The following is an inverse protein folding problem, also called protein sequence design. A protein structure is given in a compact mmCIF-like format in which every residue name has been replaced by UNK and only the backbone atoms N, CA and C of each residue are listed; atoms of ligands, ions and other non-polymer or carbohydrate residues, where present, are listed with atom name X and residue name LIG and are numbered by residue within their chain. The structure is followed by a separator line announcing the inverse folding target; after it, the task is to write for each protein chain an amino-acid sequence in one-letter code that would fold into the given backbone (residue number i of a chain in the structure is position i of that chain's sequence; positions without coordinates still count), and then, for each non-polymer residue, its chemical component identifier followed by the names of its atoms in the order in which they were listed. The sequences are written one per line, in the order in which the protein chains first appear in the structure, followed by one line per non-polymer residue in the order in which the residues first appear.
data_IF_636302378291
#
_entry.id   IF_636302378291
#
_cell.length_a   1.000
_cell.length_b   1.000
_cell.length_c   1.000
_cell.angle_alpha   90.00
_cell.angle_beta   90.00
_cell.angle_gamma   90.00
#
_symmetry.space_group_name_H-M   'P 1'
#
loop_
_entity.id
_entity.type
_entity.pdbx_description
1 polymer ?
#
# COMPACT_ATOMS: atom_id res chain seq x y z
N UNK A 1 -6.72 -13.94 11.66
CA UNK A 1 -6.70 -12.27 11.52
C UNK A 1 -6.25 -12.10 10.37
N UNK A 2 -7.42 -11.57 9.19
CA UNK A 2 -7.25 -10.86 8.23
C UNK A 2 -6.98 -9.52 8.61
N UNK A 3 -6.56 -9.25 7.78
CA UNK A 3 -6.19 -7.21 7.52
C UNK A 3 -7.47 -6.85 7.51
N UNK A 4 -8.43 -6.41 8.41
CA UNK A 4 -9.81 -5.25 8.52
C UNK A 4 -9.39 -4.04 7.95
N UNK A 5 -8.17 -3.80 7.47
CA UNK A 5 -7.61 -2.87 6.72
C UNK A 5 -7.84 -3.13 5.24
N UNK A 6 -8.20 -2.24 4.24
CA UNK A 6 -7.85 -2.62 2.57
C UNK A 6 -7.02 -2.37 1.84
N UNK A 7 -5.32 -2.41 2.77
CA UNK A 7 -4.37 -1.68 2.46
C UNK A 7 -3.75 -2.74 0.83
N UNK A 8 -4.28 -4.30 1.42
CA UNK A 8 -3.61 -5.13 0.60
C UNK A 8 -4.39 -5.12 -0.88
N UNK A 9 -5.53 -4.95 -0.35
CA UNK A 9 -6.75 -4.72 -2.02
C UNK A 9 -5.96 -3.11 -2.78
N UNK A 10 -5.88 -2.13 -2.16
CA UNK A 10 -5.53 -0.96 -2.43
C UNK A 10 -4.40 -0.91 -3.16
N UNK A 11 -3.15 -1.68 -3.00
CA UNK A 11 -1.81 -1.98 -3.17
C UNK A 11 -2.25 -2.93 -4.56
N UNK A 12 -3.10 -3.58 -4.77
CA UNK A 12 -3.09 -4.74 -6.06
C UNK A 12 -3.87 -3.89 -7.26
N UNK A 13 -4.91 -2.30 -6.73
CA UNK A 13 -5.60 -1.52 -7.20
C UNK A 13 -4.34 -0.88 -8.04
N UNK A 14 -3.60 0.10 -7.53
CA UNK A 14 -3.04 0.75 -7.28
C UNK A 14 -1.80 0.38 -8.75
N UNK A 15 -1.18 -0.74 -8.57
CA UNK A 15 -0.40 -1.71 -9.13
C UNK A 15 -1.44 -1.88 -10.33
N UNK A 16 -2.69 -2.76 -10.23
CA UNK A 16 -3.29 -2.90 -11.55
C UNK A 16 -3.36 -1.57 -12.64
N UNK A 17 -3.92 -0.65 -11.93
CA UNK A 17 -4.09 0.77 -12.49
C UNK A 17 -2.65 1.11 -13.25
N UNK A 18 -1.69 1.02 -12.34
CA UNK A 18 -0.45 1.68 -13.21
C UNK A 18 0.19 0.71 -14.49
N UNK A 19 0.17 -0.53 -14.21
CA UNK A 19 0.19 -0.98 -15.18
C UNK A 19 -1.01 -1.47 -16.32
N UNK A 20 -2.31 -1.14 -15.90
CA UNK A 20 -3.28 -1.04 -16.96
C UNK A 20 -2.82 0.46 -17.83
N UNK A 21 -2.37 1.68 -16.79
CA UNK A 21 -2.45 2.42 -17.59
C UNK A 21 -1.48 2.80 -18.68
N UNK A 22 -0.51 2.07 -18.56
CA UNK A 22 0.70 2.11 -20.09
C UNK A 22 0.35 1.03 -20.82
N UNK A 23 -0.49 -0.52 -20.67
CA UNK A 23 -1.03 -0.69 -21.74
C UNK A 23 -1.90 0.55 -22.58
N UNK A 24 -3.10 1.23 -21.69
CA UNK A 24 -3.69 1.81 -22.57
C UNK A 24 -3.16 3.40 -22.96
N UNK A 25 -1.85 3.45 -22.84
CA UNK A 25 -1.75 4.74 -23.38
C UNK A 25 -0.37 4.48 -24.33
N UNK A 26 0.12 3.28 -24.01
CA UNK A 26 1.30 2.59 -25.14
C UNK A 26 1.17 2.68 -26.85
N UNK A 27 2.20 2.60 -27.42
CA UNK A 27 2.53 2.65 -28.67
C UNK A 27 2.75 1.86 -30.02
N UNK A 28 3.23 0.69 -29.24
CA UNK A 28 3.54 -0.38 -29.76
C UNK A 28 3.45 -2.04 -29.96
N UNK A 29 2.88 -2.29 -31.07
CA UNK A 29 2.85 -3.35 -31.01
C UNK A 29 1.39 -4.57 -30.26
N UNK A 30 0.90 -3.82 -29.36
CA UNK A 30 -0.16 -4.55 -29.42
C UNK A 30 -1.76 -4.22 -29.91
N UNK A 31 -2.67 -4.98 -30.14
CA UNK A 31 -3.67 -5.21 -30.13
C UNK A 31 -4.60 -3.82 -30.19
N UNK A 32 -5.44 -2.99 -31.27
CA UNK A 32 -6.12 -2.17 -30.65
C UNK A 32 -7.22 -2.72 -29.04
N UNK A 33 -8.14 -3.89 -29.51
CA UNK A 33 -8.68 -4.31 -28.36
C UNK A 33 -8.02 -4.42 -27.08
N UNK A 34 -6.55 -4.66 -27.18
CA UNK A 34 -5.83 -5.22 -25.94
C UNK A 34 -5.89 -3.27 -25.44
N UNK A 35 -5.55 -2.45 -25.76
CA UNK A 35 -5.39 -1.00 -25.07
C UNK A 35 -7.00 -0.95 -24.74
N UNK A 36 -8.04 -1.28 -25.11
CA UNK A 36 -9.04 -0.50 -24.92
C UNK A 36 -9.29 -1.20 -23.36
N UNK A 37 -9.09 -2.52 -23.46
CA UNK A 37 -9.07 -3.54 -22.15
C UNK A 37 -8.32 -3.00 -21.18
N UNK A 38 -7.17 -2.57 -21.14
CA UNK A 38 -6.36 -1.83 -20.30
C UNK A 38 -6.71 -0.57 -20.05
N UNK A 39 -7.84 0.20 -20.80
CA UNK A 39 -8.36 1.83 -20.05
C UNK A 39 -9.72 1.39 -19.49
N UNK A 40 -10.13 0.36 -19.43
CA UNK A 40 -11.40 0.38 -18.61
C UNK A 40 -10.72 -0.52 -17.29
N UNK A 41 -9.68 -1.32 -17.56
CA UNK A 41 -8.78 -1.87 -16.50
C UNK A 41 -8.35 -0.88 -15.13
N UNK A 42 -8.06 0.17 -16.13
CA UNK A 42 -6.92 1.48 -15.35
C UNK A 42 -8.26 2.39 -14.48
N UNK A 43 -9.11 2.43 -15.15
CA UNK A 43 -10.28 3.12 -15.08
C UNK A 43 -10.83 2.41 -13.62
N UNK A 44 -11.80 1.47 -14.28
CA UNK A 44 -11.76 0.71 -12.82
C UNK A 44 -11.34 0.34 -11.82
N UNK A 45 -9.57 0.35 -11.77
CA UNK A 45 -9.14 0.03 -10.80
C UNK A 45 -8.56 1.60 -9.81
N UNK A 46 -8.45 1.97 -10.57
CA UNK A 46 -8.52 3.31 -9.69
C UNK A 46 -9.79 3.89 -9.45
N UNK A 47 -11.00 3.91 -10.13
CA UNK A 47 -11.90 3.94 -9.31
C UNK A 47 -12.43 2.97 -8.24
N UNK A 48 -12.28 1.78 -8.08
CA UNK A 48 -12.36 1.01 -6.71
C UNK A 48 -11.26 1.33 -5.77
N UNK A 49 -10.32 1.99 -6.30
CA UNK A 49 -8.80 2.21 -4.95
C UNK A 49 -9.21 3.19 -4.36
N UNK A 50 -10.12 4.79 -5.19
CA UNK A 50 -11.06 5.78 -4.44
C UNK A 50 -12.14 5.10 -3.80
N UNK A 51 -13.10 3.91 -4.10
CA UNK A 51 -14.03 3.90 -3.36
C UNK A 51 -13.35 3.05 -1.89
N UNK A 52 -12.66 2.42 -1.65
CA UNK A 52 -11.41 1.74 -0.85
C UNK A 52 -10.60 2.78 -0.20
N UNK A 53 -10.34 3.53 -0.64
CA UNK A 53 -9.14 4.19 -0.28
C UNK A 53 -9.14 5.82 -0.87
N UNK A 54 -9.96 6.58 -0.42
CA UNK A 54 -10.37 7.86 -1.36
C UNK A 54 -8.58 8.44 -1.35
N UNK A 55 -8.35 8.72 -0.22
CA UNK A 55 -6.95 9.80 0.02
C UNK A 55 -5.93 8.80 -0.65
N UNK A 56 -5.71 7.55 -0.56
CA UNK A 56 -4.45 7.12 -1.10
C UNK A 56 -4.83 6.88 -2.86
N UNK A 57 -5.94 7.10 -3.80
CA UNK A 57 -6.65 7.12 -4.91
C UNK A 57 -6.11 8.56 -5.26
N UNK A 58 -6.10 9.48 -4.54
CA UNK A 58 -5.72 11.13 -5.46
C UNK A 58 -4.09 11.11 -5.22
N UNK A 59 -3.47 10.16 -4.34
CA UNK A 59 -1.81 10.30 -4.31
C UNK A 59 -1.23 9.42 -5.49
N UNK A 60 -2.17 8.98 -5.89
CA UNK A 60 -1.94 7.86 -6.80
C UNK A 60 -1.71 8.14 -8.34
N UNK A 61 -3.39 8.97 -8.43
CA UNK A 61 -3.83 9.91 -9.25
C UNK A 61 -2.69 10.86 -9.87
N UNK A 62 -2.60 11.49 -8.81
CA UNK A 62 -1.84 12.92 -9.25
C UNK A 62 -0.42 13.21 -10.09
N UNK A 63 0.40 11.81 -10.08
CA UNK A 63 1.37 12.18 -11.06
C UNK A 63 0.77 11.81 -12.76
N UNK A 64 -0.15 10.51 -12.49
CA UNK A 64 -0.78 9.57 -14.35
C UNK A 64 -1.84 10.94 -14.44
N UNK A 65 -2.47 11.68 -13.77
CA UNK A 65 -3.45 13.10 -14.06
C UNK A 65 -2.81 14.22 -14.87
N UNK A 66 -1.45 14.53 -13.95
CA UNK A 66 -0.40 15.29 -14.79
C UNK A 66 -0.11 15.00 -16.44
N UNK A 67 -0.06 13.44 -16.55
CA UNK A 67 0.77 12.51 -17.58
C UNK A 67 -0.42 12.45 -18.62
N UNK A 68 -1.80 12.32 -17.79
CA UNK A 68 -2.84 12.42 -18.67
C UNK A 68 -3.08 13.40 -19.44
N UNK A 69 -3.38 14.60 -18.52
CA UNK A 69 -2.96 15.93 -19.28
C UNK A 69 -2.54 16.35 -20.11
N UNK A 70 -0.85 15.66 -20.57
CA UNK A 70 -0.21 16.28 -21.38
C UNK A 70 -0.52 15.45 -22.42
N UNK A 71 -0.98 14.33 -22.30
CA UNK A 71 -1.17 13.19 -23.29
C UNK A 71 -2.64 13.53 -23.95
N UNK A 72 -3.69 14.55 -23.25
CA UNK A 72 -4.83 15.03 -24.11
C UNK A 72 -4.21 16.00 -25.08
N UNK A 73 -2.94 17.23 -24.79
CA UNK A 73 -2.54 17.54 -25.07
C UNK A 73 -1.97 17.81 -26.05
N UNK A 74 -1.10 16.79 -26.06
CA UNK A 74 -0.20 16.43 -27.16
C UNK A 74 -0.71 15.42 -27.66
N UNK A 75 -1.11 13.69 -27.61
CA UNK A 75 -1.88 12.64 -27.67
C UNK A 75 -2.12 12.70 -29.37
N UNK A 76 -2.38 11.57 -29.84
CA UNK A 76 -3.36 11.13 -31.12
C UNK A 76 -4.61 10.96 -30.35
N UNK A 77 -5.70 11.28 -31.34
CA UNK A 77 -7.27 10.99 -31.25
C UNK A 77 -7.68 9.41 -30.21
N UNK A 78 -6.81 8.90 -30.76
CA UNK A 78 -7.22 7.30 -29.87
C UNK A 78 -6.26 7.40 -28.78
N UNK A 79 -5.34 8.07 -28.00
CA UNK A 79 -4.75 8.33 -26.93
C UNK A 79 -5.65 8.92 -26.38
N UNK A 80 -6.00 10.18 -27.03
CA UNK A 80 -7.05 11.51 -25.91
C UNK A 80 -8.28 10.15 -25.94
N UNK A 81 -8.82 9.43 -26.85
CA UNK A 81 -10.37 8.63 -26.22
C UNK A 81 -10.07 7.61 -24.89
N UNK A 82 -9.16 6.88 -25.39
CA UNK A 82 -8.36 6.18 -23.87
C UNK A 82 -8.64 6.67 -22.72
N UNK A 83 -7.73 7.62 -22.30
CA UNK A 83 -7.31 8.45 -21.23
C UNK A 83 -8.68 9.13 -21.19
N UNK A 84 -9.49 10.00 -21.66
CA UNK A 84 -11.44 10.32 -21.39
C UNK A 84 -11.65 9.01 -20.69
N UNK A 85 -11.98 8.05 -21.21
CA UNK A 85 -12.42 6.65 -20.37
C UNK A 85 -11.99 6.52 -19.79
N UNK A 86 -10.59 6.65 -19.10
CA UNK A 86 -10.04 6.35 -17.80
C UNK A 86 -10.85 7.50 -16.93
N UNK A 87 -10.77 8.41 -17.18
CA UNK A 87 -11.45 9.43 -16.54
C UNK A 87 -12.74 9.52 -16.02
N UNK A 88 -13.46 9.04 -17.26
CA UNK A 88 -15.04 8.58 -17.14
C UNK A 88 -15.13 7.31 -16.23
N UNK A 89 -14.78 6.63 -16.13
CA UNK A 89 -14.67 5.48 -15.42
C UNK A 89 -14.44 5.92 -13.76
N UNK A 90 -13.27 6.49 -13.57
CA UNK A 90 -12.41 6.77 -12.37
C UNK A 90 -14.25 7.54 -11.37
N UNK A 91 -14.51 8.66 -12.40
CA UNK A 91 -15.13 9.42 -11.83
C UNK A 91 -16.70 8.86 -11.47
N UNK A 92 -17.43 7.60 -12.64
CA UNK A 92 -18.98 6.70 -12.69
C UNK A 92 -18.39 6.09 -11.04
N UNK A 93 -16.96 5.31 -11.09
CA UNK A 93 -17.06 4.41 -9.87
C UNK A 93 -16.93 5.35 -8.35
N UNK A 94 -16.15 6.15 -9.08
CA UNK A 94 -15.86 7.34 -7.51
C UNK A 94 -16.93 7.97 -7.00
N UNK A 95 -18.28 7.73 -7.97
CA UNK A 95 -19.80 8.47 -7.37
C UNK A 95 -20.18 7.69 -6.43
N UNK A 96 -19.91 6.15 -6.12
CA UNK A 96 -20.28 5.10 -5.30
C UNK A 96 -20.11 5.64 -4.19
N UNK A 97 -19.34 6.51 -3.33
CA UNK A 97 -19.07 7.50 -2.45
C UNK A 97 -19.96 7.80 -2.03
N UNK A 98 -19.98 9.15 -2.55
CA UNK A 98 -21.51 9.86 -1.92
C UNK A 98 -22.89 9.34 -1.65
N UNK A 99 -22.66 8.15 -3.12
CA UNK A 99 -23.94 7.32 -3.02
C UNK A 99 -23.97 6.30 -1.67
N UNK A 100 -23.15 5.98 -1.33
CA UNK A 100 -22.75 5.14 -0.11
C UNK A 100 -23.00 5.70 1.15
N UNK A 101 -22.15 7.32 1.27
CA UNK A 101 -22.80 8.33 1.86
C UNK A 101 -23.93 8.84 2.16
N UNK A 102 -25.42 8.92 0.88
CA UNK A 102 -26.40 9.04 1.50
C UNK A 102 -26.94 7.80 2.17
N UNK A 103 -26.72 6.71 1.73
CA UNK A 103 -27.37 5.39 2.04
C UNK A 103 -27.06 5.39 3.75
N UNK A 104 -25.77 5.74 4.18
CA UNK A 104 -25.34 5.20 5.53
C UNK A 104 -25.28 6.48 6.46
N UNK A 105 -25.97 7.60 5.92
CA UNK A 105 -25.65 8.67 6.95
C UNK A 105 -26.81 9.65 6.86
N UNK A 106 -27.47 9.65 5.09
CA UNK A 106 -28.82 10.05 4.93
C UNK A 106 -28.21 11.55 4.30
N UNK A 107 -26.91 12.21 4.27
CA UNK A 107 -26.42 13.27 3.40
C UNK A 107 -25.16 12.82 2.60
N UNK A 108 -24.75 12.37 1.48
CA UNK A 108 -24.09 12.51 0.96
C UNK A 108 -22.55 13.06 0.65
N UNK A 109 -22.97 14.21 1.79
CA UNK A 109 -21.59 14.96 1.81
C UNK A 109 -21.21 14.65 3.33
N UNK A 110 -22.04 14.23 3.97
CA UNK A 110 -21.27 13.72 5.38
C UNK A 110 -20.31 12.71 5.09
N UNK A 111 -18.72 13.05 5.49
CA UNK A 111 -17.84 12.04 5.88
C UNK A 111 -18.45 10.94 7.31
N UNK A 112 -18.09 9.38 7.25
CA UNK A 112 -18.51 8.69 8.24
C UNK A 112 -17.47 8.93 9.18
N UNK A 113 -16.27 9.44 8.79
CA UNK A 113 -14.87 9.23 9.69
C UNK A 113 -15.27 10.57 10.75
N UNK A 114 -15.91 11.76 10.51
CA UNK A 114 -16.45 12.73 11.57
C UNK A 114 -17.55 12.44 12.10
N UNK A 115 -18.32 11.42 12.31
CA UNK A 115 -19.69 11.11 12.92
C UNK A 115 -19.21 10.57 13.89
N UNK A 116 -18.08 10.34 14.86
CA UNK A 116 -17.72 9.76 16.39
C UNK A 116 -16.43 10.72 16.47
N UNK A 117 -15.97 11.26 15.66
CA UNK A 117 -14.44 12.68 16.26
C UNK A 117 -14.76 13.37 14.48
N UNK A 118 -15.75 14.43 15.30
CA UNK A 118 -15.25 15.68 14.88
C UNK A 118 -14.01 16.35 13.34
N UNK A 119 -12.73 15.86 14.67
CA UNK A 119 -11.88 16.71 14.23
C UNK A 119 -10.54 15.53 13.33
N UNK A 120 -11.59 14.04 12.91
CA UNK A 120 -10.96 13.63 11.83
C UNK A 120 -11.32 13.87 10.31
N UNK A 121 -10.36 14.99 10.15
CA UNK A 121 -10.11 15.67 9.02
C UNK A 121 -8.89 15.75 8.21
N UNK A 122 -8.35 15.99 7.14
CA UNK A 122 -7.48 16.22 6.28
C UNK A 122 -6.99 17.78 6.22
N UNK A 123 -6.04 18.15 6.89
CA UNK A 123 -6.10 19.35 6.52
C UNK A 123 -4.68 20.06 7.95
N UNK A 124 -4.81 21.07 8.12
CA UNK A 124 -4.03 21.78 9.25
C UNK A 124 -4.47 22.64 10.23
N UNK A 125 -4.06 23.01 11.48
CA UNK A 125 -5.04 24.06 12.54
C UNK A 125 -5.70 23.38 13.34
N UNK A 126 -6.39 23.73 14.43
CA UNK A 126 -7.19 23.49 15.06
C UNK A 126 -8.83 22.79 14.69
N UNK A 127 -9.01 22.10 15.24
CA UNK A 127 -10.63 21.37 14.45
C UNK A 127 -9.16 19.92 13.47
N UNK A 128 -8.34 19.61 13.35
CA UNK A 128 -8.10 18.86 12.35
C UNK A 128 -6.85 17.61 13.56
N UNK A 129 -7.36 16.57 13.66
CA UNK A 129 -6.60 15.90 14.65
C UNK A 129 -7.20 16.07 16.10
N UNK A 130 -6.56 15.25 17.33
CA UNK A 130 -7.13 15.21 18.64
C UNK A 130 -6.79 16.11 19.52
N UNK A 131 -5.70 16.41 18.82
CA UNK A 131 -5.25 17.77 19.91
C UNK A 131 -5.64 19.13 19.40
N UNK A 132 -5.82 20.29 20.60
CA UNK A 132 -6.43 21.14 20.44
C UNK A 132 -5.94 21.96 19.49
N UNK A 133 -4.62 21.96 19.76
CA UNK A 133 -3.74 23.09 18.23
C UNK A 133 -4.04 22.54 16.88
N UNK A 134 -4.81 20.88 16.80
CA UNK A 134 -4.51 20.46 15.23
C UNK A 134 -3.30 19.95 15.04
N UNK A 135 -3.25 19.16 13.74
CA UNK A 135 -2.30 18.64 13.01
C UNK A 135 -1.96 20.05 12.63
N UNK A 136 -0.63 20.01 12.70
CA UNK A 136 0.25 21.14 11.70
C UNK A 136 1.34 20.53 10.88
N UNK A 137 1.61 21.56 9.86
CA UNK A 137 2.75 21.00 9.18
C UNK A 137 4.25 20.00 9.65
N UNK A 138 4.66 20.25 11.05
CA UNK A 138 5.44 20.07 11.84
C UNK A 138 5.02 19.05 12.29
N UNK A 139 4.12 18.17 12.77
CA UNK A 139 3.35 17.18 12.84
C UNK A 139 3.67 16.12 11.72
N UNK A 140 2.61 16.84 10.72
CA UNK A 140 3.09 15.80 9.52
C UNK A 140 4.36 15.22 9.23
N UNK A 141 5.56 16.40 9.05
CA UNK A 141 6.72 16.19 8.94
C UNK A 141 7.37 14.90 9.57
N UNK A 142 7.10 14.90 11.30
CA UNK A 142 7.80 14.31 12.32
C UNK A 142 7.00 12.95 11.74
N UNK A 143 5.65 12.92 11.46
CA UNK A 143 5.22 11.72 10.96
C UNK A 143 5.43 10.58 9.63
N UNK A 144 5.85 11.43 8.57
CA UNK A 144 6.40 10.97 7.36
C UNK A 144 7.87 10.86 7.12
N UNK A 145 8.48 11.99 8.17
CA UNK A 145 10.05 10.98 9.25
C UNK A 145 10.21 9.69 9.50
N UNK A 146 9.71 9.66 10.50
CA UNK A 146 8.82 8.32 10.78
C UNK A 146 8.83 7.04 9.82
N UNK A 147 7.68 7.60 8.80
CA UNK A 147 7.55 6.25 8.09
C UNK A 147 8.91 6.16 7.38
N UNK A 148 9.18 7.39 6.62
CA UNK A 148 10.54 7.14 5.72
C UNK A 148 11.72 6.05 7.15
N UNK A 149 11.88 6.47 7.98
CA UNK A 149 12.69 5.56 8.47
C UNK A 149 12.56 4.68 9.45
N UNK A 150 11.50 4.09 9.26
CA UNK A 150 10.75 2.73 9.46
C UNK A 150 10.86 2.05 8.24
N UNK A 151 10.33 2.25 6.95
CA UNK A 151 10.17 2.11 5.56
C UNK A 151 11.88 1.74 5.27
N UNK A 152 12.80 2.38 5.72
CA UNK A 152 14.16 2.21 5.43
C UNK A 152 15.15 0.57 6.25
N UNK A 153 13.73 -0.18 6.84
CA UNK A 153 13.91 -1.15 7.36
C UNK A 153 13.07 -2.25 7.11
N UNK A 154 11.89 -1.78 7.19
CA UNK A 154 10.71 -2.88 7.22
C UNK A 154 10.50 -3.09 5.46
N UNK A 155 10.64 -2.52 4.32
CA UNK A 155 10.58 -2.57 3.19
C UNK A 155 11.08 -3.87 2.85
N UNK A 156 12.02 -4.29 2.84
CA UNK A 156 12.44 -5.96 2.44
C UNK A 156 13.32 -6.46 3.61
N UNK A 157 12.60 -6.33 4.67
CA UNK A 157 13.20 -6.88 6.57
C UNK A 157 14.98 -6.73 6.16
N UNK A 158 15.30 -5.59 6.03
CA UNK A 158 16.74 -5.34 6.05
C UNK A 158 17.30 -4.41 7.04
N UNK A 159 17.21 -4.84 8.01
CA UNK A 159 17.73 -3.78 9.21
C UNK A 159 18.62 -2.22 9.11
N UNK A 160 17.90 -1.14 8.21
CA UNK A 160 18.24 -0.09 8.17
C UNK A 160 19.40 -0.14 6.71
N UNK A 161 18.76 -1.27 5.71
CA UNK A 161 19.62 -1.26 4.35
C UNK A 161 18.29 -1.37 3.10
N UNK A 162 17.53 -1.35 3.18
CA UNK A 162 16.20 -1.13 2.51
C UNK A 162 15.99 -0.84 1.25
N UNK A 163 16.88 0.92 1.58
CA UNK A 163 16.82 1.84 0.83
C UNK A 163 18.46 1.89 -0.31
N UNK A 164 19.17 0.70 -0.01
CA UNK A 164 20.73 0.18 -0.33
C UNK A 164 20.18 0.80 -1.82
N UNK A 165 19.80 -0.26 -2.64
CA UNK A 165 19.66 -0.07 -4.53
C UNK A 165 18.77 0.88 -4.87
N UNK A 166 17.91 1.95 -3.96
CA UNK A 166 17.23 3.15 -4.58
C UNK A 166 18.33 3.79 -5.35
N UNK A 167 19.44 4.86 -4.61
CA UNK A 167 19.74 5.87 -5.63
C UNK A 167 20.89 4.98 -6.96
N UNK A 168 21.23 3.86 -7.16
CA UNK A 168 21.47 2.97 -8.59
C UNK A 168 20.11 3.22 -8.97
N UNK A 169 18.87 2.68 -8.72
CA UNK A 169 17.75 2.49 -9.33
C UNK A 169 17.27 3.86 -9.87
N UNK A 170 17.22 4.75 -9.34
CA UNK A 170 16.91 6.28 -9.96
C UNK A 170 18.00 6.33 -11.01
N UNK A 171 19.06 6.17 -10.40
CA UNK A 171 20.45 6.12 -11.85
C UNK A 171 20.08 5.63 -12.73
N UNK A 172 19.77 4.27 -12.81
CA UNK A 172 19.74 3.22 -14.07
C UNK A 172 17.99 3.62 -14.42
N UNK A 173 17.39 4.64 -14.11
CA UNK A 173 15.84 5.08 -14.84
C UNK A 173 16.19 5.72 -15.45
N UNK A 174 17.09 6.93 -15.12
CA UNK A 174 16.80 8.35 -15.45
C UNK A 174 16.24 8.93 -16.64
N UNK A 175 16.32 8.16 -17.51
CA UNK A 175 16.39 8.15 -19.20
C UNK A 175 14.76 7.35 -19.27
N UNK A 176 14.34 6.89 -18.80
CA UNK A 176 13.22 5.74 -18.48
C UNK A 176 12.05 6.97 -17.94
N UNK A 177 11.36 7.91 -18.45
CA UNK A 177 10.17 8.20 -18.43
C UNK A 177 8.85 7.61 -17.85
N UNK A 178 8.39 6.38 -18.28
CA UNK A 178 7.49 5.40 -17.63
C UNK A 178 7.83 5.25 -16.24
N UNK A 179 9.33 4.81 -16.17
CA UNK A 179 9.93 4.70 -14.43
C UNK A 179 10.16 5.20 -13.79
N UNK A 180 10.08 6.43 -14.44
CA UNK A 180 10.08 7.67 -13.22
C UNK A 180 8.63 8.29 -12.69
N UNK A 181 8.36 8.25 -13.82
CA UNK A 181 6.48 8.53 -13.16
C UNK A 181 6.35 7.52 -12.72
N UNK A 182 6.17 6.24 -12.88
CA UNK A 182 5.38 4.76 -12.01
C UNK A 182 6.57 5.36 -10.65
N UNK A 183 7.58 5.46 -10.81
CA UNK A 183 8.34 5.96 -9.14
C UNK A 183 8.11 6.59 -8.71
N UNK A 184 7.16 8.12 -8.88
CA UNK A 184 6.69 9.30 -8.57
C UNK A 184 5.55 9.05 -7.69
N UNK A 185 4.77 8.08 -7.75
CA UNK A 185 3.42 7.52 -6.73
C UNK A 185 4.03 7.55 -5.49
N UNK A 186 5.17 6.84 -4.85
CA UNK A 186 5.39 6.72 -3.73
C UNK A 186 5.41 8.41 -2.95
N UNK A 187 6.41 9.01 -3.79
CA UNK A 187 6.39 10.31 -3.57
C UNK A 187 5.29 11.25 -3.51
N UNK A 188 4.13 10.99 -4.37
CA UNK A 188 2.63 11.57 -3.90
C UNK A 188 2.20 11.85 -2.83
N UNK A 189 2.25 10.02 -2.69
CA UNK A 189 1.73 9.26 -1.62
C UNK A 189 2.60 10.53 -0.15
N UNK A 190 3.88 10.33 -0.06
CA UNK A 190 4.69 10.74 1.14
C UNK A 190 4.05 12.27 1.69
N UNK A 191 4.08 13.50 0.16
CA UNK A 191 3.48 14.77 -0.12
C UNK A 191 2.13 15.19 0.81
N UNK A 192 1.24 14.20 -0.03
CA UNK A 192 -0.38 14.29 0.12
C UNK A 192 -0.61 13.89 1.61
N UNK A 193 0.33 12.82 2.00
CA UNK A 193 -0.29 12.15 3.32
C UNK A 193 0.16 13.12 4.83
N UNK A 194 2.12 14.41 4.23
CA UNK A 194 1.35 15.08 5.06
C UNK A 194 0.66 15.96 5.90
N UNK A 195 -0.77 15.89 4.97
CA UNK A 195 -1.84 16.57 5.70
C UNK A 195 -2.70 16.01 6.41
N UNK A 196 -2.58 14.54 6.25
CA UNK A 196 -3.00 13.66 6.75
C UNK A 196 -2.91 13.44 8.60
N UNK A 197 -4.33 13.57 9.23
CA UNK A 197 -4.01 14.21 10.80
C UNK A 197 -3.64 13.36 11.73
N UNK A 198 -3.70 11.78 11.07
CA UNK A 198 -3.20 10.52 12.39
C UNK A 198 -2.20 10.18 11.71
N UNK A 199 -0.78 9.58 12.58
CA UNK A 199 -0.12 8.93 12.06
C UNK A 199 -0.10 7.87 12.59
N UNK A 200 0.88 7.09 11.56
CA UNK A 200 0.51 5.37 11.71
C UNK A 200 2.02 4.97 12.40
N UNK A 201 2.13 4.53 13.48
CA UNK A 201 3.77 4.11 14.06
C UNK A 201 3.78 2.91 14.38
N UNK A 202 3.20 1.86 14.13
CA UNK A 202 3.56 0.56 14.19
C UNK A 202 3.81 -0.53 13.02
N UNK A 203 2.95 -0.13 12.19
CA UNK A 203 3.08 -1.13 10.95
C UNK A 203 3.41 -0.07 9.38
N UNK A 204 4.98 -0.17 9.50
CA UNK A 204 5.59 0.32 7.99
C UNK A 204 5.22 1.83 7.85
N UNK A 205 5.40 2.27 7.05
CA UNK A 205 5.08 3.46 5.90
C UNK A 205 3.73 2.66 5.62
N UNK A 206 2.21 2.37 6.74
CA UNK A 206 1.49 2.08 6.66
C UNK A 206 0.33 2.96 5.28
N UNK A 207 0.56 4.29 5.47
CA UNK A 207 0.14 5.29 4.76
C UNK A 207 0.31 5.45 2.65
N UNK A 208 1.52 4.59 2.73
CA UNK A 208 2.24 4.75 1.45
C UNK A 208 2.26 3.35 1.09
N UNK A 209 1.54 2.29 1.68
CA UNK A 209 1.65 1.13 1.36
C UNK A 209 0.88 0.97 0.22
N UNK A 210 0.19 1.55 -0.47
CA UNK A 210 -0.41 1.43 -2.28
C UNK A 210 0.68 1.90 -3.23
N UNK A 211 1.90 2.47 -3.06
CA UNK A 211 2.78 3.05 -3.46
C UNK A 211 4.36 2.62 -3.58
N UNK A 212 4.35 1.69 -2.72
CA UNK A 212 5.41 0.68 -2.25
C UNK A 212 6.50 0.28 -3.31
N UNK A 213 5.47 -0.76 -4.15
CA UNK A 213 6.35 -1.19 -5.77
C UNK A 213 6.61 -0.17 -5.94
N UNK A 214 6.52 1.29 -6.42
CA UNK A 214 7.87 2.26 -6.78
C UNK A 214 8.81 1.99 -6.29
N UNK A 215 9.52 1.96 -5.14
CA UNK A 215 10.66 1.43 -4.45
C UNK A 215 10.99 0.04 -4.59
N UNK A 216 10.13 -1.49 -4.50
CA UNK A 216 10.70 -2.21 -5.04
C UNK A 216 11.33 -2.08 -6.39
N UNK A 217 10.82 -1.34 -7.85
CA UNK A 217 11.05 -1.72 -8.75
C UNK A 217 12.04 -0.57 -8.97
N UNK A 218 12.20 0.12 -8.17
CA UNK A 218 13.31 1.11 -8.41
C UNK A 218 14.65 0.34 -7.79
N UNK A 219 14.75 -0.11 -6.69
CA UNK A 219 15.40 -1.27 -6.05
C UNK A 219 15.94 -1.96 -6.99
N UNK A 220 14.89 -3.04 -7.28
CA UNK A 220 15.56 -4.06 -8.05
C UNK A 220 16.26 -3.55 -9.90
N UNK A 221 15.73 -2.06 -10.17
CA UNK A 221 16.65 -1.42 -11.37
C UNK A 221 17.80 -1.57 -10.92
N UNK A 222 17.70 -0.94 -9.89
CA UNK A 222 19.49 -0.58 -8.84
C UNK A 222 20.41 -2.08 -8.62
N UNK A 223 19.63 -3.05 -8.52
CA UNK A 223 20.12 -4.75 -8.40
C UNK A 223 20.40 -4.85 -9.70
N UNK A 224 19.86 -4.78 -10.68
CA UNK A 224 20.04 -5.02 -12.06
C UNK A 224 21.36 -4.34 -12.39
N UNK A 225 20.72 -2.93 -12.50
CA UNK A 225 22.20 -2.54 -12.89
C UNK A 225 23.65 -2.11 -12.61
N UNK A 226 23.77 -2.89 -11.24
CA UNK A 226 25.04 -3.04 -10.38
C UNK A 226 25.45 -4.26 -10.98
N UNK A 227 24.94 -5.38 -11.15
CA UNK A 227 25.02 -6.89 -11.51
C UNK A 227 25.00 -6.70 -12.94
N UNK A 228 25.27 -5.76 -13.70
CA UNK A 228 25.21 -5.51 -14.91
C UNK A 228 24.56 -6.11 -15.81
N UNK A 229 23.42 -6.68 -15.48
CA UNK A 229 22.31 -6.93 -16.47
C UNK A 229 21.93 -6.03 -17.69
N UNK A 230 21.64 -4.65 -16.94
CA UNK A 230 21.06 -3.54 -17.86
C UNK A 230 22.26 -2.88 -18.42
N UNK A 231 22.86 -3.38 -18.65
CA UNK A 231 24.15 -2.82 -19.78
C UNK A 231 23.62 -2.73 -21.14
N UNK A 232 23.55 -2.23 -21.97
CA UNK A 232 23.52 -2.93 -23.55
C UNK A 232 25.26 -3.47 -23.67
N UNK A 233 25.52 -4.48 -23.84
CA UNK A 233 26.69 -4.84 -24.14
C UNK A 233 27.31 -4.44 -24.92
N UNK A 234 28.32 -3.86 -24.85
CA UNK A 234 29.20 -2.94 -25.59
C UNK A 234 29.89 -3.75 -26.66
N UNK A 235 28.95 -4.60 -27.39
CA UNK A 235 28.69 -4.72 -28.82
C UNK A 235 28.68 -3.71 -29.67
N UNK A 236 29.31 -3.26 -30.52
CA UNK A 236 29.56 -3.87 -31.82
C UNK A 236 28.51 -4.59 -32.44
N UNK A 237 27.50 -4.26 -32.93
CA UNK A 237 26.50 -4.41 -33.67
C UNK A 237 27.64 -5.27 -35.23
N UNK A 238 28.08 -6.41 -34.85
CA UNK A 238 28.54 -7.51 -36.11
C UNK A 238 27.01 -8.03 -36.85
N UNK A 239 27.64 -7.90 -38.23
CA UNK A 239 26.25 -8.23 -39.02
C UNK A 239 26.10 -9.70 -39.19
N UNK A 240 25.25 -10.21 -39.89
CA UNK A 240 25.23 -11.57 -40.01
C UNK A 240 26.27 -12.50 -40.40
N UNK A 241 26.97 -11.55 -40.69
CA UNK A 241 28.62 -12.29 -40.98
C UNK A 241 30.01 -12.47 -40.42
N UNK A 242 29.79 -11.49 -39.10
CA UNK A 242 30.58 -11.21 -37.96
C UNK A 242 31.34 -9.97 -38.33
N UNK A 243 31.08 -8.84 -39.15
CA UNK A 243 31.98 -7.80 -39.17
C UNK A 243 31.48 -6.61 -38.15
N UNK A 244 31.84 -5.71 -37.68
CA UNK A 244 31.63 -4.50 -37.30
C UNK A 244 31.09 -3.63 -38.32
N UNK A 245 29.59 -3.27 -38.16
CA UNK A 245 28.87 -2.28 -38.89
C UNK A 245 29.60 -0.60 -38.86
N UNK A 246 29.87 -0.42 -40.18
CA UNK A 246 30.36 0.45 -40.61
C UNK A 246 29.01 2.10 -40.21
N UNK A 247 29.36 2.40 -39.25
CA UNK A 247 29.18 3.71 -38.99
C UNK A 247 29.81 4.83 -39.81
N UNK A 248 29.45 5.29 -41.02
CA UNK A 248 30.51 6.44 -41.90
C UNK A 248 30.86 7.45 -40.88
N UNK A 249 32.59 7.22 -41.03
CA UNK A 249 33.29 7.94 -40.49
C UNK A 249 34.48 8.07 -41.79
N UNK A 250 34.64 8.19 -42.92
CA UNK A 250 35.94 7.76 -43.70
C UNK A 250 37.25 9.31 -43.44
N UNK A 251 37.93 8.19 -43.12
CA UNK A 251 39.39 8.91 -43.35
C UNK A 251 39.97 9.16 -42.23
N UNK A 252 40.47 8.57 -41.41
CA UNK A 252 41.55 9.18 -40.43
C UNK A 252 42.28 7.43 -39.88
N UNK A 253 42.03 5.88 -40.68
CA UNK A 253 42.11 5.21 -39.54
C UNK A 253 43.17 3.68 -40.15
N UNK A 254 44.36 4.29 -40.61
CA UNK A 254 45.45 3.05 -41.37
C UNK A 254 46.65 2.87 -40.40
N UNK A 255 46.42 4.08 -39.63
CA UNK A 255 47.40 3.83 -38.54
C UNK A 255 47.06 3.38 -36.72
N UNK A 256 45.90 2.64 -36.42
CA UNK A 256 45.24 2.41 -35.45
C UNK A 256 44.79 0.63 -35.27
N UNK A 257 44.76 -0.01 -36.96
CA UNK A 257 44.63 -1.56 -36.94
C UNK A 257 45.69 -1.89 -35.98
N UNK A 258 46.88 -1.74 -35.58
CA UNK A 258 48.31 -1.77 -35.24
C UNK A 258 48.17 -2.20 -33.41
N UNK A 259 47.00 -1.43 -33.04
CA UNK A 259 46.64 -1.63 -31.47
C UNK A 259 45.64 -2.22 -31.12
N UNK A 260 44.15 -2.54 -32.42
CA UNK A 260 43.45 -3.05 -32.14
C UNK A 260 43.85 -4.89 -31.70
N UNK A 261 45.49 -5.32 -31.79
CA UNK A 261 45.98 -7.05 -31.91
C UNK A 261 45.95 -6.80 -30.40
N UNK A 262 46.37 -5.82 -29.59
CA UNK A 262 46.59 -5.96 -28.00
C UNK A 262 45.09 -6.31 -27.00
N UNK A 263 44.14 -6.26 -27.83
CA UNK A 263 43.04 -6.10 -26.87
C UNK A 263 41.70 -7.39 -26.71
N UNK A 264 42.59 -8.32 -27.02
CA UNK A 264 42.09 -9.91 -27.10
C UNK A 264 41.64 -10.15 -25.41
N UNK A 265 42.86 -9.84 -24.50
CA UNK A 265 42.59 -9.87 -23.04
C UNK A 265 41.99 -8.80 -22.40
N UNK A 266 41.38 -7.86 -23.51
CA UNK A 266 40.26 -7.12 -22.46
C UNK A 266 39.28 -7.13 -22.68
N UNK A 267 38.15 -8.06 -23.60
CA UNK A 267 36.90 -8.27 -23.89
C UNK A 267 36.49 -9.97 -22.67
N UNK A 268 37.32 -10.38 -22.63
CA UNK A 268 37.63 -11.66 -21.64
C UNK A 268 37.35 -11.12 -20.45
N UNK A 269 38.55 -10.23 -19.87
CA UNK A 269 38.27 -9.70 -18.45
C UNK A 269 37.35 -8.71 -17.93
N UNK A 270 36.80 -8.29 -19.37
CA UNK A 270 35.64 -7.11 -19.05
C UNK A 270 34.75 -8.59 -19.08
N UNK A 271 33.94 -9.59 -19.77
CA UNK A 271 33.17 -10.70 -19.27
C UNK A 271 33.10 -11.05 -17.92
N UNK A 272 34.44 -11.40 -17.55
CA UNK A 272 34.51 -11.81 -16.33
C UNK A 272 34.30 -10.86 -15.01
N UNK A 273 34.73 -9.41 -15.57
CA UNK A 273 34.33 -8.53 -14.68
C UNK A 273 33.08 -8.32 -14.59
N UNK A 274 32.17 -9.20 -15.32
CA UNK A 274 30.26 -8.45 -15.47
C UNK A 274 30.06 -10.24 -14.73
N UNK A 275 30.75 -10.81 -14.68
CA UNK A 275 30.14 -11.74 -14.18
C UNK A 275 30.52 -11.88 -13.01
N UNK A 276 31.84 -11.37 -12.31
CA UNK A 276 31.86 -10.74 -11.15
C UNK A 276 31.10 -10.54 -10.59
N UNK A 277 30.92 -9.02 -10.96
CA UNK A 277 29.99 -8.19 -10.36
C UNK A 277 27.89 -8.99 -10.34
N UNK A 278 27.77 -9.71 -10.88
CA UNK A 278 26.64 -10.28 -10.80
C UNK A 278 26.38 -11.16 -9.79
N UNK A 279 27.26 -12.23 -9.83
CA UNK A 279 27.85 -13.04 -8.41
C UNK A 279 27.63 -11.98 -7.36
N UNK A 280 28.59 -10.92 -7.20
CA UNK A 280 28.88 -10.44 -6.46
C UNK A 280 27.45 -9.88 -5.52
N UNK A 281 26.32 -9.76 -6.83
CA UNK A 281 25.56 -8.76 -6.06
C UNK A 281 24.44 -9.95 -5.69
N UNK A 282 24.44 -11.30 -6.58
CA UNK A 282 23.34 -12.20 -6.08
C UNK A 282 23.95 -12.18 -4.36
N UNK A 283 25.09 -12.69 -4.58
CA UNK A 283 25.15 -13.32 -3.10
C UNK A 283 25.20 -12.09 -2.18
N UNK A 284 25.64 -11.17 -2.33
CA UNK A 284 25.02 -9.91 -1.51
C UNK A 284 23.41 -9.98 -0.96
N UNK A 285 22.30 -10.03 -2.26
CA UNK A 285 21.04 -10.31 -2.10
C UNK A 285 20.54 -11.67 -0.74
N UNK A 286 21.14 -12.79 -1.74
CA UNK A 286 21.20 -13.60 -0.60
C UNK A 286 21.68 -13.79 0.93
N UNK A 287 22.18 -13.08 0.78
CA UNK A 287 22.90 -12.69 2.45
C UNK A 287 21.40 -12.43 3.22
N UNK A 288 21.65 -10.92 2.27
CA UNK A 288 20.07 -9.97 2.66
C UNK A 288 18.60 -10.47 3.20
N UNK A 289 18.68 -11.19 2.05
CA UNK A 289 17.17 -12.54 1.98
C UNK A 289 17.43 -13.57 3.37
N UNK A 290 18.43 -13.96 3.46
CA UNK A 290 18.85 -15.17 4.63
C UNK A 290 18.53 -14.36 5.95
N UNK A 291 19.29 -13.11 6.06
CA UNK A 291 19.66 -12.38 6.88
C UNK A 291 18.10 -11.72 7.51
N UNK A 292 16.75 -11.73 6.78
CA UNK A 292 15.80 -11.30 7.12
C UNK A 292 15.10 -12.38 7.48
N UNK A 293 15.29 -13.45 6.97
CA UNK A 293 14.39 -14.85 7.34
C UNK A 293 14.97 -15.40 8.56
N UNK A 294 16.15 -15.25 8.63
CA UNK A 294 16.67 -15.81 9.82
C UNK A 294 16.70 -15.00 10.92
N UNK A 295 16.87 -13.67 10.84
CA UNK A 295 16.33 -12.87 12.04
C UNK A 295 15.88 -11.52 12.42
N UNK A 296 15.24 -11.07 11.30
CA UNK A 296 14.47 -10.01 10.57
C UNK A 296 12.92 -10.18 11.21
N UNK A 297 12.88 -11.33 9.85
CA UNK A 297 11.00 -11.88 10.21
C UNK A 297 10.60 -12.50 11.74
N UNK A 298 11.35 -13.48 12.05
CA UNK A 298 11.04 -13.93 13.30
C UNK A 298 10.94 -12.86 14.23
N UNK A 299 11.99 -11.91 14.45
CA UNK A 299 11.75 -10.83 15.50
C UNK A 299 10.60 -10.21 15.41
N UNK A 300 10.42 -9.26 14.10
CA UNK A 300 8.94 -8.78 13.64
C UNK A 300 8.19 -9.31 13.80
N UNK A 301 7.87 -10.29 13.55
CA UNK A 301 6.56 -11.52 13.76
C UNK A 301 6.49 -11.78 15.14
N UNK A 302 7.14 -11.82 16.12
CA UNK A 302 7.15 -12.11 17.31
C UNK A 302 6.59 -10.74 18.25
N UNK A 303 7.04 -9.26 17.74
CA UNK A 303 6.44 -8.43 18.12
C UNK A 303 5.24 -7.81 17.42
N UNK A 304 4.76 -8.57 16.80
CA UNK A 304 3.39 -8.19 16.19
C UNK A 304 2.58 -9.24 17.29
N UNK A 305 3.02 -10.66 17.33
CA UNK A 305 2.06 -11.61 18.08
C UNK A 305 1.47 -11.11 18.70
N UNK A 306 -0.30 -11.26 19.12
CA UNK A 306 -0.74 -10.91 20.06
C UNK A 306 -1.05 -9.67 20.46
N UNK A 307 -0.26 -8.51 19.45
CA UNK A 307 -0.42 -7.09 19.59
C UNK A 307 -1.72 -6.32 19.74
N UNK A 308 -1.93 -5.42 21.01
CA UNK A 308 -2.98 -5.21 21.98
C UNK A 308 -3.47 -6.29 22.21
N UNK A 309 -2.98 -7.51 22.56
CA UNK A 309 -3.64 -8.23 23.31
C UNK A 309 -4.66 -8.82 22.27
N UNK A 310 -4.76 -8.46 21.30
CA UNK A 310 -5.71 -9.37 20.08
C UNK A 310 -5.11 -10.90 19.83
N UNK A 311 -5.97 -11.85 20.30
CA UNK A 311 -5.64 -12.95 19.93
C UNK A 311 -6.64 -14.25 19.60
N UNK A 312 -6.75 -14.93 18.92
CA UNK A 312 -7.57 -16.35 18.70
C UNK A 312 -7.82 -16.86 20.23
N UNK A 313 -7.32 -16.94 21.01
CA UNK A 313 -7.41 -17.27 22.68
C UNK A 313 -8.23 -16.85 23.18
N UNK A 314 -8.29 -15.47 22.80
CA UNK A 314 -9.92 -14.32 23.71
C UNK A 314 -10.86 -14.98 23.06
N UNK A 315 -11.15 -15.50 22.08
CA UNK A 315 -12.34 -15.90 21.25
C UNK A 315 -12.61 -17.32 21.94
N UNK A 316 -12.28 -17.91 22.24
CA UNK A 316 -12.44 -19.43 22.57
C UNK A 316 -13.89 -19.24 23.70
N UNK A 317 -14.02 -18.39 24.23
CA UNK A 317 -15.47 -18.25 25.30
C UNK A 317 -16.44 -18.47 24.80
N UNK A 318 -16.26 -17.94 23.53
CA UNK A 318 -17.65 -17.76 22.66
C UNK A 318 -17.59 -18.82 21.55
N UNK A 319 -16.82 -19.50 21.67
CA UNK A 319 -16.75 -21.08 21.31
C UNK A 319 -17.41 -22.16 21.80
N UNK A 320 -17.29 -22.17 23.38
CA UNK A 320 -18.21 -23.15 23.96
C UNK A 320 -19.47 -23.58 23.94
N UNK A 321 -19.81 -25.14 23.63
CA UNK A 321 -21.45 -25.01 23.52
C UNK A 321 -22.28 -24.59 24.68
N UNK A 322 -21.32 -24.29 26.17
CA UNK A 322 -22.74 -23.59 26.87
C UNK A 322 -23.09 -22.08 26.57
N UNK A 323 -21.85 -21.26 26.14
CA UNK A 323 -22.13 -19.81 25.20
C UNK A 323 -22.79 -19.97 24.04
N UNK A 324 -22.64 -20.44 23.21
CA UNK A 324 -23.23 -20.98 21.98
C UNK A 324 -25.21 -21.20 22.12
N UNK A 325 -25.31 -21.64 23.37
CA UNK A 325 -26.92 -21.97 23.90
C UNK A 325 -27.26 -20.02 24.36
N UNK A 326 -26.41 -19.17 24.68
CA UNK A 326 -26.92 -17.52 24.97
C UNK A 326 -27.11 -17.57 23.67
N UNK A 327 -27.15 -17.54 22.10
CA UNK A 327 -27.37 -17.22 21.01
C UNK A 327 -28.87 -17.16 20.65
N UNK A 328 -29.71 -16.10 20.17
CA UNK A 328 -28.75 -15.19 19.26
C UNK A 328 -28.96 -13.90 20.56
N UNK A 329 -27.96 -13.24 21.02
CA UNK A 329 -27.23 -12.23 22.01
C UNK A 329 -26.43 -10.98 21.27
N UNK A 330 -26.58 -9.82 22.46
CA UNK A 330 -25.73 -9.01 22.21
C UNK A 330 -24.87 -8.82 23.51
N UNK A 331 -23.45 -8.29 23.37
CA UNK A 331 -22.40 -8.56 23.92
C UNK A 331 -21.97 -7.29 24.90
N UNK A 332 -22.16 -6.87 25.77
CA UNK A 332 -21.69 -5.74 26.05
C UNK A 332 -20.05 -6.09 26.65
N UNK A 333 -19.26 -5.59 25.99
CA UNK A 333 -17.46 -5.77 26.44
C UNK A 333 -17.16 -4.83 27.10
N UNK A 334 -16.80 -5.31 28.61
CA UNK A 334 -16.51 -4.27 29.60
C UNK A 334 -15.20 -4.02 29.55
N UNK A 335 -14.28 -3.06 29.30
CA UNK A 335 -12.45 -3.51 29.00
C UNK A 335 -12.10 -1.69 29.08
N UNK A 336 -10.96 -2.04 29.33
CA UNK A 336 -10.04 -0.25 30.06
C UNK A 336 -10.08 0.33 28.29
N UNK A 337 -9.82 -0.37 27.43
CA UNK A 337 -9.21 -0.39 26.08
C UNK A 337 -10.34 -0.77 25.05
N UNK A 338 -10.76 -0.16 23.93
CA UNK A 338 -11.25 -0.30 22.93
C UNK A 338 -11.01 -1.44 22.57
N UNK A 339 -9.48 -1.92 22.28
CA UNK A 339 -9.11 -2.99 22.11
C UNK A 339 -9.29 -4.41 22.21
N UNK A 340 -9.66 -4.07 23.76
CA UNK A 340 -10.17 -5.64 24.04
C UNK A 340 -11.93 -5.92 23.36
N UNK A 341 -12.09 -4.63 23.04
CA UNK A 341 -13.83 -5.10 22.40
C UNK A 341 -13.16 -5.89 20.60
N UNK A 342 -12.33 -4.81 20.25
CA UNK A 342 -11.62 -5.12 19.42
C UNK A 342 -11.68 -6.58 18.96
N UNK A 343 -11.02 -7.44 19.57
CA UNK A 343 -10.88 -8.74 19.68
C UNK A 343 -11.99 -9.71 19.28
N UNK A 344 -13.01 -9.37 19.26
CA UNK A 344 -14.65 -9.98 19.37
C UNK A 344 -14.76 -9.18 17.32
N UNK A 345 -14.52 -8.50 16.59
CA UNK A 345 -15.24 -7.92 15.79
C UNK A 345 -14.97 -9.45 14.71
N UNK A 346 -13.83 -10.20 14.80
CA UNK A 346 -14.04 -11.76 13.71
C UNK A 346 -15.30 -12.13 14.02
N UNK A 347 -16.15 -12.35 15.13
CA UNK A 347 -17.29 -12.94 15.19
C UNK A 347 -18.37 -12.47 14.79
N UNK A 348 -18.60 -11.11 14.09
CA UNK A 348 -19.32 -10.44 14.12
C UNK A 348 -19.80 -9.95 12.16
N UNK A 349 -20.29 -9.85 11.49
CA UNK A 349 -20.35 -9.99 10.27
C UNK A 349 -21.14 -8.48 10.52
N UNK A 350 -20.65 -7.26 9.43
CA UNK A 350 -20.79 -6.34 9.01
C UNK A 350 -22.59 -5.42 9.12
N UNK A 351 -23.78 -6.62 8.69
CA UNK A 351 -25.02 -6.63 9.09
C UNK A 351 -25.42 -7.19 10.39
N UNK A 352 -25.43 -7.40 11.16
CA UNK A 352 -24.90 -7.68 12.52
C UNK A 352 -26.47 -8.90 12.23
N UNK A 353 -26.04 -10.35 11.42
CA UNK A 353 -27.03 -11.10 11.63
C UNK A 353 -26.20 -12.38 12.65
N UNK A 354 -24.91 -12.38 12.54
CA UNK A 354 -24.31 -13.36 13.42
C UNK A 354 -24.83 -13.53 15.06
N UNK A 355 -24.90 -14.71 15.42
CA UNK A 355 -25.07 -15.51 16.92
C UNK A 355 -24.78 -14.40 17.87
N UNK A 356 -23.49 -13.81 17.71
CA UNK A 356 -23.21 -12.88 19.02
C UNK A 356 -22.99 -11.34 17.77
N UNK A 357 -23.14 -10.36 18.55
CA UNK A 357 -23.03 -8.88 18.00
C UNK A 357 -22.70 -8.19 19.17
N UNK A 358 -21.39 -7.63 19.33
CA UNK A 358 -20.78 -7.34 20.09
C UNK A 358 -20.96 -5.55 20.33
N UNK A 359 -20.79 -4.54 21.43
CA UNK A 359 -20.79 -3.15 21.92
C UNK A 359 -19.44 -2.97 22.93
N UNK A 360 -19.26 -1.97 22.66
CA UNK A 360 -18.17 -1.26 23.91
C UNK A 360 -18.49 0.18 24.43
N UNK A 361 -18.52 -0.59 26.09
CA UNK A 361 -18.51 0.38 26.79
C UNK A 361 -19.78 0.30 28.05
N UNK A 362 -19.47 0.99 28.98
CA UNK A 362 -19.79 0.73 30.21
C UNK A 362 -21.18 2.32 29.96
N UNK A 363 -22.13 2.08 29.80
CA UNK A 363 -23.04 3.10 30.41
C UNK A 363 -24.87 2.13 30.13
N UNK A 364 -25.06 2.12 31.75
CA UNK A 364 -26.31 2.13 31.74
C UNK A 364 -27.48 2.49 31.36
N UNK A 365 -27.42 3.58 30.47
CA UNK A 365 -28.17 3.91 29.21
C UNK A 365 -28.06 3.19 27.97
N UNK A 366 -26.93 2.32 27.77
CA UNK A 366 -26.85 1.47 26.78
C UNK A 366 -27.99 0.37 26.61
N UNK A 367 -28.22 -0.21 27.36
CA UNK A 367 -28.84 -1.67 28.00
C UNK A 367 -30.71 -1.20 27.49
N UNK A 368 -31.32 -0.02 27.70
CA UNK A 368 -32.50 0.14 27.60
C UNK A 368 -32.65 0.61 25.68
N UNK A 369 -31.78 1.12 25.17
CA UNK A 369 -31.56 1.26 23.27
C UNK A 369 -31.43 -0.23 22.56
N UNK A 370 -30.53 -0.82 23.48
CA UNK A 370 -30.13 -2.23 23.16
C UNK A 370 -31.37 -3.11 23.10
N UNK A 371 -32.21 -3.22 24.22
CA UNK A 371 -33.58 -3.75 23.95
C UNK A 371 -34.44 -3.30 23.14
N UNK A 372 -34.88 -2.42 22.69
CA UNK A 372 -35.42 -1.53 21.80
C UNK A 372 -35.15 -2.08 20.32
N UNK A 373 -33.57 -1.89 20.06
CA UNK A 373 -32.99 -2.25 18.67
C UNK A 373 -33.06 -3.17 18.89
N UNK A 374 -33.15 -4.22 19.75
CA UNK A 374 -32.55 -5.88 19.17
C UNK A 374 -33.19 -6.43 20.55
N UNK A 375 -34.97 -6.25 20.21
CA UNK A 375 -35.54 -7.46 21.29
C UNK A 375 -35.46 -9.06 21.53
N UNK A 376 -34.83 -9.14 19.96
CA UNK A 376 -34.92 -10.77 19.83
C UNK A 376 -33.97 -11.21 20.56
N UNK A 377 -32.72 -10.69 20.94
CA UNK A 377 -31.40 -11.00 21.36
C UNK A 377 -31.32 -11.00 23.04
N UNK A 378 -30.77 -11.78 23.68
CA UNK A 378 -30.33 -11.42 24.97
C UNK A 378 -29.74 -10.61 24.87
N UNK A 379 -29.52 -9.92 26.43
CA UNK A 379 -28.05 -8.93 26.65
C UNK A 379 -27.21 -9.56 27.30
N UNK A 380 -25.89 -9.47 27.68
CA UNK A 380 -24.97 -10.10 28.51
C UNK A 380 -24.16 -9.09 28.76
N UNK A 381 -23.53 -8.97 29.92
CA UNK A 381 -22.14 -8.42 29.76
C UNK A 381 -21.08 -9.43 30.13
N UNK A 382 -20.06 -9.21 29.67
CA UNK A 382 -18.62 -9.64 29.50
C UNK A 382 -17.68 -9.05 30.10
N UNK A 383 -16.69 -9.69 30.72
CA UNK A 383 -15.57 -9.10 31.30
C UNK A 383 -14.23 -10.10 30.22
N UNK A 384 -13.58 -9.68 29.76
CA UNK A 384 -12.77 -10.74 29.26
C UNK A 384 -11.07 -10.41 30.11
N UNK A 385 -10.86 -9.55 30.56
CA UNK A 385 -9.57 -10.13 31.37
C UNK A 385 -9.91 -10.36 33.23
N UNK A 386 -11.20 -10.36 33.85
CA UNK A 386 -11.07 -10.64 35.22
C UNK A 386 -12.18 -11.66 35.13
N UNK A 387 -13.16 -12.11 34.37
CA UNK A 387 -13.94 -13.15 34.58
C UNK A 387 -14.02 -13.86 32.69
N UNK A 388 -13.22 -14.53 31.72
CA UNK A 388 -13.40 -14.51 30.50
C UNK A 388 -14.45 -15.91 30.03
N UNK A 389 -14.72 -16.71 30.91
CA UNK A 389 -15.52 -17.35 30.58
C UNK A 389 -16.85 -17.15 31.66
N UNK A 390 -17.52 -15.84 31.97
CA UNK A 390 -18.88 -15.94 32.63
C UNK A 390 -19.00 -14.66 31.80
N UNK A 391 -20.75 -14.69 31.49
CA UNK A 391 -21.32 -14.03 30.78
C UNK A 391 -22.80 -13.99 32.09
N UNK A 392 -22.67 -12.18 31.95
CA UNK A 392 -23.62 -11.76 33.10
C UNK A 392 -25.49 -10.93 32.73
N UNK A 393 -26.20 -11.16 33.31
CA UNK A 393 -27.47 -10.57 32.66
C UNK A 393 -27.81 -9.14 33.28
N UNK A 394 -27.25 -9.03 34.18
CA UNK A 394 -27.15 -7.64 35.71
C UNK A 394 -25.89 -7.39 35.86
N UNK A 395 -24.99 -7.38 35.75
CA UNK A 395 -23.87 -6.81 36.43
C UNK A 395 -23.03 -5.95 35.83
N UNK A 396 -23.49 -4.50 36.13
CA UNK A 396 -21.70 -3.72 36.38
C UNK A 396 -22.16 -2.65 37.78
N UNK A 397 -21.11 -3.19 38.40
CA UNK A 397 -20.30 -1.80 38.40
C UNK A 397 -18.65 -2.59 38.38
N UNK A 398 -17.92 -1.69 37.66
CA UNK A 398 -16.35 -1.31 37.94
C UNK A 398 -15.89 -0.12 38.44
N UNK A 399 -15.89 -0.11 39.60
CA UNK A 399 -15.50 1.23 40.59
C UNK A 399 -14.64 1.18 41.39
N UNK A 400 -13.36 1.86 40.39
CA UNK A 400 -12.43 1.96 41.14
C UNK A 400 -11.61 3.07 39.81
N UNK A 401 -11.05 4.59 40.08
CA UNK A 401 -11.12 4.99 39.07
C UNK A 401 -9.15 4.61 38.59
#
# INVERSE_FOLDING_TARGET
VGSLLSHAWGLVLSVGFVVAWWGAVGSEGEEEQVRWIAAVTAGAALGMLAVTRPFSAIGVAIPFGVHGVVLLIRGTREVRGRVLLVGLLVGLVGLLVPLWQAVATGDPALNPYTLWWPYDQVGFGPGHGVTEQGHTLRQGWINTRFALRVGYSDLFGWPMLSWLFLPFGVWATRRNGKMLLTGSVVLSLFVLYLAYWIGAWLFGPRYQFEGLYSLTLLSAAGMAWLAGWWMPASGHTLDENGDPAETGVKGWRQGVTRILRLRKASAQEADNWRKGRALGITALITVLIAGNLIFYLPARLNGMFALYGISAARMEPFLTPEVQQLAPAVIIVHGDIWMDYGNFLDLEDPFLTTPFIFTFGDKSTLKETLRATYPERGIYHYYPDSEPYKFFTDRVPELTP
#
